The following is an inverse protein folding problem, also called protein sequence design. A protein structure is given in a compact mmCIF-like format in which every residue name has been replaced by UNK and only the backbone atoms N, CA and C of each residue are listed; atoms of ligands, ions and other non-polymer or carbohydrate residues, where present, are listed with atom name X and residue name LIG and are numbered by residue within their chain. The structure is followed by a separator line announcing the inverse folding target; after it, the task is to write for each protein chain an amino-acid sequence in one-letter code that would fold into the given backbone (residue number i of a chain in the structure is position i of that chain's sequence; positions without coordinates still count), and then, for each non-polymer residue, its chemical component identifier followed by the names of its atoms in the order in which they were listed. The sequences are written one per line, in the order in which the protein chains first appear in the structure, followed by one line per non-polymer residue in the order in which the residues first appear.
data_IF_125431982284
#
_entry.id   IF_125431982284
#
_cell.length_a   1.000
_cell.length_b   1.000
_cell.length_c   1.000
_cell.angle_alpha   90.00
_cell.angle_beta   90.00
_cell.angle_gamma   90.00
#
_symmetry.space_group_name_H-M   'P 1'
#
loop_
_entity.id
_entity.type
_entity.pdbx_description
1 polymer ?
#
# COMPACT_ATOMS: atom_id res chain seq x y z
N UNK A 1 -4.71 -11.62 15.84
CA UNK A 1 -5.13 -10.41 15.64
C UNK A 1 -4.00 -9.91 15.65
N UNK A 2 -3.16 -9.58 15.06
CA UNK A 2 -1.75 -9.19 14.79
C UNK A 2 -1.45 -7.69 14.36
N UNK A 3 -2.38 -7.42 13.49
CA UNK A 3 -2.83 -6.00 12.72
C UNK A 3 -3.01 -4.82 14.05
N UNK A 4 -2.52 -4.02 13.37
CA UNK A 4 -2.57 -2.62 13.98
C UNK A 4 -2.86 -1.40 12.92
N UNK A 5 -3.34 -1.03 13.45
CA UNK A 5 -4.72 0.63 12.54
C UNK A 5 -4.66 1.97 12.73
N UNK A 6 -3.59 2.70 12.49
CA UNK A 6 -3.23 4.18 12.42
C UNK A 6 -3.77 4.90 10.88
N UNK A 7 -4.88 5.52 11.83
CA UNK A 7 -5.85 6.53 10.21
C UNK A 7 -4.87 7.98 10.47
N UNK A 8 -4.23 8.52 9.65
CA UNK A 8 -4.19 9.73 9.47
C UNK A 8 -4.57 10.82 8.23
N UNK A 9 -4.99 11.86 8.96
CA UNK A 9 -5.36 13.14 8.08
C UNK A 9 -4.77 13.90 8.55
N UNK A 10 -5.06 15.52 7.56
CA UNK A 10 -4.59 17.00 8.11
C UNK A 10 -3.42 16.96 7.93
N UNK A 11 -2.98 17.84 8.64
CA UNK A 11 -1.17 18.19 8.31
C UNK A 11 -0.26 17.27 8.80
N UNK A 12 -0.18 16.01 9.72
CA UNK A 12 0.06 14.54 10.36
C UNK A 12 0.15 14.01 8.65
N UNK A 13 -0.64 13.94 7.70
CA UNK A 13 -0.76 13.22 6.58
C UNK A 13 0.07 13.73 5.71
N UNK A 14 0.01 15.35 5.40
CA UNK A 14 0.97 16.12 4.61
C UNK A 14 2.77 15.95 5.02
N UNK A 15 2.68 15.37 5.89
CA UNK A 15 4.53 14.57 6.64
C UNK A 15 4.38 13.19 5.94
N UNK A 16 3.80 12.22 5.73
CA UNK A 16 3.79 11.49 4.92
C UNK A 16 3.85 11.60 3.07
N UNK A 17 3.04 12.54 2.80
CA UNK A 17 3.54 12.72 1.41
C UNK A 17 4.63 13.05 1.23
N UNK A 18 5.45 13.48 1.95
CA UNK A 18 7.18 14.00 1.53
C UNK A 18 8.05 12.62 1.74
N UNK A 19 7.73 11.75 2.27
CA UNK A 19 8.14 10.36 2.85
C UNK A 19 7.77 9.69 1.65
N UNK A 20 6.54 9.63 0.86
CA UNK A 20 6.30 8.73 0.18
C UNK A 20 6.86 8.77 -1.37
N UNK A 21 7.38 10.69 -1.46
CA UNK A 21 8.01 11.27 -2.59
C UNK A 21 9.58 10.96 -2.44
N UNK A 22 10.18 10.41 -1.12
CA UNK A 22 11.54 9.91 -1.17
C UNK A 22 11.65 8.58 -1.02
N UNK A 23 10.72 7.88 -0.64
CA UNK A 23 10.33 6.45 -1.04
C UNK A 23 10.36 6.09 -2.64
N UNK A 24 9.54 6.86 -3.39
CA UNK A 24 9.62 6.55 -5.05
C UNK A 24 10.83 6.87 -5.63
N UNK A 25 11.61 7.84 -5.35
CA UNK A 25 13.15 8.29 -5.68
C UNK A 25 13.77 7.40 -5.47
N UNK A 26 14.47 7.07 -4.12
CA UNK A 26 14.77 6.13 -3.33
C UNK A 26 15.09 4.48 -3.63
N UNK A 27 14.26 4.30 -3.73
CA UNK A 27 14.00 2.63 -3.80
C UNK A 27 12.78 2.27 -5.03
N UNK A 28 12.12 2.78 -5.51
CA UNK A 28 10.48 2.34 -6.30
C UNK A 28 11.01 3.27 -7.92
N UNK A 29 11.57 4.07 -8.62
CA UNK A 29 11.60 4.79 -9.64
C UNK A 29 12.27 3.48 -10.69
N UNK A 30 13.56 3.02 -10.14
CA UNK A 30 13.92 2.17 -11.15
C UNK A 30 13.15 0.63 -11.38
N UNK A 31 12.71 0.27 -9.86
CA UNK A 31 12.06 -1.08 -10.55
C UNK A 31 11.06 -0.63 -11.18
N UNK A 32 10.00 0.30 -10.59
CA UNK A 32 9.16 0.72 -11.55
C UNK A 32 9.74 0.81 -12.99
N UNK A 33 10.36 1.87 -13.83
CA UNK A 33 10.99 1.61 -15.51
C UNK A 33 11.12 0.46 -15.85
N UNK A 34 12.02 -0.34 -14.57
CA UNK A 34 12.63 -1.77 -15.18
C UNK A 34 10.90 -2.70 -15.75
N UNK A 35 9.91 -2.43 -14.90
CA UNK A 35 8.81 -3.32 -14.78
C UNK A 35 7.75 -2.40 -16.56
N UNK A 36 7.91 -1.78 -16.30
CA UNK A 36 6.88 -0.74 -17.07
C UNK A 36 7.40 0.20 -17.95
N UNK A 37 8.89 -0.34 -19.04
CA UNK A 37 9.84 0.03 -19.81
C UNK A 37 8.61 0.45 -21.12
N UNK A 38 8.24 -0.05 -21.22
CA UNK A 38 6.80 0.35 -22.61
C UNK A 38 5.58 1.14 -21.91
N UNK A 39 5.36 1.37 -20.90
CA UNK A 39 4.48 1.75 -20.39
C UNK A 39 4.63 3.40 -19.62
N UNK A 40 4.82 4.20 -20.47
CA UNK A 40 5.39 5.87 -19.99
C UNK A 40 4.31 6.46 -19.24
N UNK A 41 3.32 6.39 -19.51
CA UNK A 41 1.81 6.75 -18.81
C UNK A 41 1.97 5.85 -17.82
N UNK A 42 2.27 4.95 -16.97
CA UNK A 42 2.10 4.03 -15.99
C UNK A 42 3.26 4.82 -14.93
N UNK A 43 4.29 4.87 -15.50
CA UNK A 43 5.59 5.76 -14.66
C UNK A 43 4.75 6.52 -14.08
N UNK A 44 4.93 7.52 -15.28
CA UNK A 44 4.31 8.97 -14.45
C UNK A 44 2.83 8.88 -13.64
N UNK A 45 1.94 8.38 -13.90
CA UNK A 45 0.82 8.42 -13.44
C UNK A 45 1.35 7.48 -11.60
N UNK A 46 2.03 6.66 -12.14
CA UNK A 46 2.74 6.44 -10.15
C UNK A 46 3.65 7.07 -9.31
N UNK A 47 4.55 7.55 -10.44
CA UNK A 47 5.05 8.97 -9.95
C UNK A 47 4.48 10.24 -9.32
N UNK A 48 3.38 10.29 -9.83
CA UNK A 48 2.53 11.40 -9.35
C UNK A 48 1.44 11.12 -8.16
N UNK A 49 1.59 9.60 -8.43
CA UNK A 49 0.67 9.35 -7.06
C UNK A 49 1.24 9.20 -5.71
N UNK A 50 2.86 8.52 -5.96
CA UNK A 50 3.67 9.25 -4.83
C UNK A 50 3.82 10.38 -4.26
N UNK A 51 3.69 10.96 -5.32
CA UNK A 51 3.95 13.14 -4.34
C UNK A 51 2.95 13.32 -4.34
N UNK A 52 1.44 12.59 -4.04
CA UNK A 52 0.42 13.41 -3.65
C UNK A 52 -0.75 12.65 -3.39
N UNK A 53 -0.23 11.24 -2.70
CA UNK A 53 -0.72 9.84 -2.56
C UNK A 53 -2.55 9.68 -3.23
N UNK A 54 -2.49 10.10 -4.31
CA UNK A 54 -4.03 10.44 -5.33
C UNK A 54 -4.94 11.69 -4.76
N UNK A 55 -3.88 12.64 -3.91
CA UNK A 55 -4.77 13.70 -2.89
C UNK A 55 -5.67 12.88 -1.76
N UNK A 56 -5.79 11.61 -1.39
CA UNK A 56 -6.24 10.93 -0.70
C UNK A 56 -6.27 12.00 0.37
N UNK A 57 -7.53 12.49 1.63
CA UNK A 57 -7.79 12.63 2.55
C UNK A 57 -7.30 11.98 3.98
N UNK A 58 -7.13 10.72 3.63
CA UNK A 58 -6.70 9.98 4.60
C UNK A 58 -5.79 8.93 4.56
N UNK A 59 -4.97 8.92 5.18
CA UNK A 59 -4.07 7.58 5.10
C UNK A 59 -3.71 6.80 6.70
N UNK A 60 -3.83 5.54 5.56
CA UNK A 60 -3.66 4.38 6.93
C UNK A 60 -2.48 3.49 7.28
N UNK A 61 -1.95 4.36 7.87
CA UNK A 61 -0.88 2.90 8.18
C UNK A 61 -0.78 1.93 8.93
N UNK A 62 -0.28 0.82 8.36
CA UNK A 62 -0.70 -0.52 8.95
C UNK A 62 0.55 -1.45 9.23
N UNK A 63 0.35 -1.53 10.37
CA UNK A 63 1.52 -2.52 11.38
C UNK A 63 0.86 -3.85 11.67
N UNK A 64 2.21 -4.48 12.29
CA UNK A 64 2.05 -6.20 12.77
C UNK A 64 2.80 -5.88 13.78
N UNK A 65 2.16 -6.87 14.84
CA UNK A 65 2.93 -7.09 16.21
C UNK A 65 3.72 -8.15 15.41
N UNK A 66 4.56 -9.32 16.91
CA UNK A 66 5.06 -10.45 16.45
C UNK A 66 4.18 -11.44 16.83
N UNK A 67 3.83 -12.66 16.54
CA UNK A 67 3.32 -13.49 17.34
C UNK A 67 4.23 -14.73 17.49
N UNK A 68 4.10 -16.12 18.32
CA UNK A 68 4.48 -17.12 17.99
C UNK A 68 4.58 -18.29 17.24
N UNK A 69 3.86 -17.57 15.81
CA UNK A 69 3.27 -18.50 14.79
C UNK A 69 4.78 -18.31 13.71
N UNK A 70 5.25 -16.97 14.37
CA UNK A 70 6.55 -16.17 13.41
C UNK A 70 5.95 -15.37 12.12
N UNK A 71 6.66 -14.62 11.30
CA UNK A 71 7.39 -13.88 10.89
C UNK A 71 6.47 -14.13 9.51
N UNK A 72 6.29 -15.33 9.20
CA UNK A 72 5.83 -15.27 8.01
C UNK A 72 3.73 -15.43 8.00
N UNK A 73 3.59 -16.34 9.25
CA UNK A 73 2.30 -16.12 9.37
C UNK A 73 1.50 -14.63 9.86
N UNK A 74 2.71 -13.86 10.53
CA UNK A 74 2.52 -12.73 10.88
C UNK A 74 1.80 -11.58 9.72
N UNK A 75 2.65 -11.75 8.58
CA UNK A 75 2.53 -11.03 7.37
C UNK A 75 1.11 -10.96 6.70
N UNK A 76 1.43 -12.39 6.29
CA UNK A 76 -0.21 -13.17 6.27
C UNK A 76 -1.34 -13.03 6.43
N UNK A 77 -1.26 -12.65 7.68
CA UNK A 77 -2.68 -12.55 8.41
C UNK A 77 -2.39 -11.02 8.60
N UNK A 78 -1.60 -10.18 8.03
CA UNK A 78 -1.68 -8.33 8.20
C UNK A 78 -2.33 -7.82 6.91
N UNK A 79 -2.16 -9.24 5.87
CA UNK A 79 -1.70 -8.94 3.94
C UNK A 79 -3.50 -9.05 3.99
N UNK A 80 -3.94 -10.20 4.66
CA UNK A 80 -5.38 -10.69 4.58
C UNK A 80 -6.30 -9.36 5.37
N UNK A 81 -5.96 -9.06 6.57
CA UNK A 81 -6.96 -7.77 6.70
C UNK A 81 -6.73 -6.87 6.08
N UNK A 82 -5.51 -6.16 4.82
CA UNK A 82 -5.31 -5.17 4.21
C UNK A 82 -6.42 -5.44 3.06
N UNK A 83 -6.14 -6.71 2.47
CA UNK A 83 -7.43 -6.79 1.51
C UNK A 83 -8.82 -6.87 1.86
N UNK A 84 -9.17 -7.22 3.14
CA UNK A 84 -10.56 -7.13 3.41
C UNK A 84 -10.85 -5.58 3.58
N UNK A 85 -9.74 -5.14 4.46
CA UNK A 85 -10.27 -3.66 4.37
C UNK A 85 -10.34 -2.65 3.22
N UNK A 86 -9.67 -3.24 1.52
CA UNK A 86 -9.78 -2.54 0.85
C UNK A 86 -11.03 -2.77 0.01
N UNK A 87 -11.49 -4.21 0.29
CA UNK A 87 -12.84 -4.45 -0.48
C UNK A 87 -14.15 -3.98 0.01
N UNK A 88 -14.06 -3.63 1.45
CA UNK A 88 -14.69 -2.92 2.44
C UNK A 88 -14.78 -1.45 2.04
N UNK A 89 -14.00 -0.65 1.93
CA UNK A 89 -13.28 0.61 1.30
C UNK A 89 -14.15 0.34 -0.24
N UNK A 90 -14.11 -0.16 -0.96
CA UNK A 90 -14.49 -0.24 -2.31
C UNK A 90 -16.25 -0.14 -2.08
N UNK A 91 -17.09 -1.56 -1.11
CA UNK A 91 -18.22 -1.72 -1.13
C UNK A 91 -18.98 0.03 -0.81
N UNK A 92 -18.25 0.64 0.27
CA UNK A 92 -18.82 2.01 0.17
C UNK A 92 -17.84 3.53 -0.59
N UNK A 93 -18.35 2.80 -1.60
CA UNK A 93 -17.68 3.47 -3.10
C UNK A 93 -16.66 4.47 -3.15
N UNK A 94 -15.64 4.00 -1.69
CA UNK A 94 -14.28 4.30 -1.88
C UNK A 94 -13.27 4.57 -2.50
N UNK A 95 -11.76 4.88 -2.63
CA UNK A 95 -10.93 3.98 -3.61
C UNK A 95 -9.77 4.24 -2.41
N UNK A 96 -9.01 3.05 -2.37
CA UNK A 96 -7.58 2.96 -1.70
C UNK A 96 -6.68 1.90 -2.17
N UNK A 97 -5.66 2.59 -2.31
CA UNK A 97 -4.28 1.94 -2.60
C UNK A 97 -3.24 1.25 -1.42
N UNK A 98 -3.06 0.48 -1.88
CA UNK A 98 -2.29 -0.43 -1.26
C UNK A 98 -1.28 -0.26 -1.65
N UNK A 99 0.03 0.40 -0.41
CA UNK A 99 1.45 1.00 -1.05
C UNK A 99 2.35 0.63 0.23
N UNK A 100 3.38 -0.82 -0.44
CA UNK A 100 4.66 -0.54 0.57
C UNK A 100 5.93 -0.22 0.01
N UNK A 101 5.87 0.22 -1.48
CA UNK A 101 7.27 2.04 -1.36
C UNK A 101 7.56 2.57 -0.38
N UNK A 102 6.60 3.10 0.38
CA UNK A 102 6.75 4.06 1.58
C UNK A 102 7.01 3.28 2.72
N UNK A 103 6.98 1.87 3.14
CA UNK A 103 7.74 0.95 3.81
C UNK A 103 9.35 1.02 4.11
N UNK A 104 9.88 0.75 2.75
CA UNK A 104 10.86 1.23 3.03
C UNK A 104 11.85 2.64 3.61
N UNK A 105 11.31 3.79 4.29
CA UNK A 105 11.10 4.63 4.99
C UNK A 105 10.75 4.66 6.40
N UNK A 106 10.32 3.33 6.80
CA UNK A 106 9.67 3.48 8.03
C UNK A 106 9.56 3.63 9.64
N UNK A 107 11.11 3.74 9.63
CA UNK A 107 11.54 4.78 10.93
C UNK A 107 10.66 6.21 11.08
N UNK A 108 10.79 6.73 9.84
CA UNK A 108 10.25 8.05 9.60
C UNK A 108 8.76 8.06 9.57
N UNK A 109 7.99 7.53 9.11
CA UNK A 109 6.70 7.09 9.02
C UNK A 109 6.54 6.85 10.93
N UNK A 110 7.29 6.05 11.40
CA UNK A 110 7.02 5.61 12.82
C UNK A 110 6.86 6.90 13.60
N UNK A 111 8.02 7.45 13.28
CA UNK A 111 8.24 8.71 14.33
C UNK A 111 6.83 10.20 14.15
N UNK A 112 6.70 10.24 12.72
CA UNK A 112 5.57 10.95 11.90
C UNK A 112 4.28 10.56 13.17
N UNK A 113 4.09 8.76 13.05
CA UNK A 113 2.93 8.44 13.31
C UNK A 113 3.08 8.32 15.29
N UNK A 114 4.18 8.39 15.69
CA UNK A 114 4.48 7.48 17.38
C UNK A 114 4.02 6.45 17.69
N UNK A 115 4.31 5.33 16.42
CA UNK A 115 4.18 4.44 16.57
C UNK A 115 5.38 3.32 16.95
N UNK A 116 5.73 2.85 18.10
CA UNK A 116 6.91 2.22 18.57
C UNK A 116 6.11 0.78 18.43
N UNK A 117 7.78 0.01 18.71
CA UNK A 117 7.76 -1.61 18.72
C UNK A 117 6.47 -2.64 18.05
N UNK A 118 6.53 -1.92 16.84
CA UNK A 118 5.47 -2.70 15.92
C UNK A 118 6.07 -2.73 14.64
N UNK A 119 6.09 -3.66 13.52
CA UNK A 119 6.38 -3.29 12.00
C UNK A 119 5.64 -2.96 10.84
N UNK A 120 5.82 -1.99 10.44
CA UNK A 120 4.68 -1.20 9.80
C UNK A 120 4.89 -2.37 7.93
N UNK A 121 3.56 -2.69 7.64
CA UNK A 121 3.41 -3.74 6.50
C UNK A 121 2.96 -2.92 5.21
N UNK A 122 1.83 -1.72 5.28
CA UNK A 122 2.16 -0.92 4.22
C UNK A 122 1.29 0.81 4.55
N UNK A 123 1.27 1.52 3.59
CA UNK A 123 0.35 2.49 4.00
C UNK A 123 -0.73 2.81 3.19
N UNK A 124 -2.43 2.89 3.15
CA UNK A 124 -3.26 3.05 2.32
C UNK A 124 -3.59 4.73 2.46
N UNK A 125 -3.21 5.22 1.13
CA UNK A 125 -4.55 6.13 1.01
C UNK A 125 -5.66 5.71 0.75
N UNK A 126 -6.78 6.81 1.14
CA UNK A 126 -8.12 6.47 0.85
C UNK A 126 -8.84 8.01 0.74
N UNK A 127 -9.67 7.58 -0.35
CA UNK A 127 -10.33 9.20 -0.52
C UNK A 127 -11.89 8.72 -1.22
N UNK A 128 -12.18 9.79 -2.34
CA UNK A 128 -13.62 9.06 -2.97
C UNK A 128 -12.58 9.28 -4.35
N UNK A 129 -12.46 8.64 -5.49
CA UNK A 129 -11.72 8.11 -6.68
C UNK A 129 -12.75 9.53 -7.79
N UNK A 130 -11.75 9.81 -8.45
CA UNK A 130 -11.58 10.84 -9.30
C UNK A 130 -12.62 10.31 -10.43
N UNK A 131 -11.54 8.92 -10.69
CA UNK A 131 -12.35 8.18 -12.03
C UNK A 131 -12.09 6.73 -11.72
N UNK A 132 -13.13 6.13 -12.62
CA UNK A 132 -13.03 4.94 -12.21
C UNK A 132 -12.22 3.88 -13.19
N UNK A 133 -10.99 3.13 -13.22
CA UNK A 133 -9.84 2.54 -13.52
C UNK A 133 -10.11 1.53 -14.41
N UNK A 134 -9.79 1.41 -15.81
CA UNK A 134 -9.73 0.02 -16.71
C UNK A 134 -9.62 -1.08 -15.76
N UNK A 135 -9.92 -2.09 -15.81
CA UNK A 135 -9.51 -3.63 -15.34
C UNK A 135 -8.33 -4.46 -16.15
N UNK A 136 -7.17 -4.26 -15.61
CA UNK A 136 -6.57 -4.46 -15.90
C UNK A 136 -6.04 -6.41 -16.20
N UNK A 137 -6.04 -6.96 -17.60
CA UNK A 137 -6.65 -8.28 -17.60
C UNK A 137 -5.66 -9.49 -16.84
N UNK A 138 -5.82 -10.23 -16.44
CA UNK A 138 -5.20 -11.03 -15.52
C UNK A 138 -4.13 -11.98 -16.08
N UNK A 139 -2.71 -12.43 -15.86
CA UNK A 139 -2.21 -13.03 -16.55
C UNK A 139 -2.99 -14.78 -16.40
N UNK A 140 -2.90 -15.29 -17.53
CA UNK A 140 -3.34 -17.17 -17.39
C UNK A 140 -2.26 -17.94 -16.91
N UNK A 141 -2.44 -19.06 -16.73
CA UNK A 141 -1.59 -20.25 -16.24
C UNK A 141 -0.57 -19.95 -14.76
N UNK A 142 -1.48 -19.75 -14.19
CA UNK A 142 -1.39 -19.40 -12.50
C UNK A 142 -2.27 -20.97 -11.96
N UNK A 143 -2.69 -21.71 -12.47
CA UNK A 143 -3.81 -22.65 -11.42
C UNK A 143 -3.08 -23.80 -12.56
N UNK A 144 -2.64 -24.90 -11.76
CA UNK A 144 -2.74 -26.08 -12.02
C UNK A 144 -3.31 -27.10 -11.39
N UNK A 145 -4.49 -28.19 -11.96
CA UNK A 145 -5.01 -29.22 -11.48
C UNK A 145 -4.45 -30.82 -11.45
N UNK A 146 -3.91 -30.40 -9.82
CA UNK A 146 -3.22 -32.21 -9.70
C UNK A 146 -4.41 -33.06 -9.09
N UNK A 147 -4.84 -33.98 -9.92
CA UNK A 147 -5.70 -35.43 -9.31
C UNK A 147 -7.11 -34.98 -9.64
N UNK A 148 -7.50 -34.04 -10.37
CA UNK A 148 -8.79 -33.60 -10.82
C UNK A 148 -9.43 -34.24 -12.19
N UNK A 149 -9.60 -35.47 -11.86
CA UNK A 149 -10.67 -36.56 -12.97
C UNK A 149 -11.81 -36.21 -12.68
#
# INVERSE_FOLDING_TARGET
QNWYFVVVEGEVKDKLIEVSKRAFKEFISKSLKEVFKDRETVIKESEKFFYNLGNAPVVICVYRSRTIEGELTDIQSVAAAVENLLLLIHEEGLGGCWMTGPVHLENEINKIVGVKSKKLQAIIPLGVPDIIPPTPKRKGGRIEWIGWD
#
